data_IF_118643422580
#
_entry.id   IF_118643422580
#
_cell.length_a   1.000
_cell.length_b   1.000
_cell.length_c   1.000
_cell.angle_alpha   90.00
_cell.angle_beta   90.00
_cell.angle_gamma   90.00
#
_symmetry.space_group_name_H-M   'P 1'
#
loop_
_entity.id
_entity.type
_entity.pdbx_description
1 polymer ?
#
# COMPACT_ATOMS: atom_id res chain seq x y z
N UNK A 1 7.71 26.18 -15.59
CA UNK A 1 8.64 26.49 -14.46
C UNK A 1 8.49 26.28 -13.28
N UNK A 2 9.64 25.64 -13.29
CA UNK A 2 9.55 24.56 -12.13
C UNK A 2 10.19 24.97 -10.82
N UNK A 3 9.20 24.71 -9.89
CA UNK A 3 8.87 25.70 -8.69
C UNK A 3 10.22 25.15 -7.71
N UNK A 4 11.34 25.72 -7.43
CA UNK A 4 12.91 25.08 -7.10
C UNK A 4 12.66 24.82 -5.67
N UNK A 5 12.90 22.91 -5.98
CA UNK A 5 13.06 22.17 -5.10
C UNK A 5 13.79 22.73 -3.42
N UNK A 6 14.68 23.90 -3.39
CA UNK A 6 16.02 23.78 -2.53
C UNK A 6 15.65 25.15 -1.22
N UNK A 7 14.61 25.28 -1.09
CA UNK A 7 14.64 26.57 -0.13
C UNK A 7 12.99 26.41 0.60
N UNK A 8 12.57 25.04 0.82
CA UNK A 8 11.48 24.51 1.65
C UNK A 8 11.57 24.79 3.35
N UNK A 9 10.59 25.75 3.91
CA UNK A 9 11.28 26.13 5.23
C UNK A 9 11.17 24.45 6.16
N UNK A 10 11.92 24.57 7.13
CA UNK A 10 12.17 23.67 8.62
C UNK A 10 10.83 24.41 9.25
N UNK A 11 9.86 23.54 9.79
CA UNK A 11 9.05 24.39 10.79
C UNK A 11 9.15 23.40 11.73
N UNK A 12 9.96 24.46 12.67
CA UNK A 12 9.63 23.85 14.08
C UNK A 12 9.12 23.76 15.24
N UNK A 13 9.38 22.64 16.17
CA UNK A 13 8.38 22.42 17.49
C UNK A 13 6.55 22.39 16.84
N UNK A 14 6.07 22.22 15.73
CA UNK A 14 4.67 21.94 15.78
C UNK A 14 4.05 21.03 16.41
N UNK A 15 3.27 21.37 17.06
CA UNK A 15 2.07 20.60 17.68
C UNK A 15 1.27 20.21 16.97
N UNK A 16 0.96 18.77 16.79
CA UNK A 16 -0.16 18.25 16.19
C UNK A 16 -1.51 18.01 17.02
N UNK A 17 -2.13 18.79 16.47
CA UNK A 17 -3.84 19.30 17.01
C UNK A 17 -4.81 17.83 16.80
N UNK A 18 -4.97 17.83 15.72
CA UNK A 18 -5.81 17.12 14.85
C UNK A 18 -5.54 15.79 13.98
N UNK A 19 -6.40 15.33 13.21
CA UNK A 19 -6.32 14.81 12.38
C UNK A 19 -6.98 14.60 11.26
N UNK A 20 -6.53 15.04 9.55
CA UNK A 20 -7.25 15.24 8.68
C UNK A 20 -7.80 14.28 7.76
N UNK A 21 -8.61 14.25 6.57
CA UNK A 21 -8.68 13.18 5.45
C UNK A 21 -7.45 12.41 5.29
N UNK A 22 -7.47 11.45 4.72
CA UNK A 22 -6.30 10.61 3.93
C UNK A 22 -5.27 10.33 4.66
N UNK A 23 -5.47 10.09 6.18
CA UNK A 23 -4.06 9.85 6.31
C UNK A 23 -3.07 10.98 7.88
N UNK A 24 -3.51 12.12 6.95
CA UNK A 24 -2.78 13.28 7.40
C UNK A 24 -3.47 13.97 8.99
N UNK A 25 -2.50 14.49 9.55
CA UNK A 25 -2.75 15.18 10.56
C UNK A 25 -2.41 16.52 10.49
N UNK A 26 -3.06 17.22 11.25
CA UNK A 26 -2.98 18.92 10.99
C UNK A 26 -2.29 19.60 12.48
N UNK A 27 -1.27 19.97 12.14
CA UNK A 27 -0.80 21.04 13.23
C UNK A 27 -0.77 22.94 12.86
N UNK A 28 -0.56 23.48 13.22
CA UNK A 28 -0.71 24.90 12.47
C UNK A 28 0.58 25.80 13.41
N UNK A 29 1.02 27.09 12.23
CA UNK A 29 2.02 27.68 12.88
C UNK A 29 1.54 28.97 11.96
N UNK A 30 1.25 29.89 12.60
CA UNK A 30 0.80 31.46 12.35
C UNK A 30 -0.71 31.35 12.09
N UNK A 31 -1.39 31.53 11.07
CA UNK A 31 -2.30 31.48 10.01
C UNK A 31 -2.57 30.67 9.33
N UNK A 32 -1.50 29.84 9.52
CA UNK A 32 -1.25 28.38 8.77
C UNK A 32 -1.44 27.33 9.05
N UNK A 33 -2.33 26.25 8.35
CA UNK A 33 -2.64 25.22 8.42
C UNK A 33 -1.45 24.01 7.86
N UNK A 34 -1.16 23.10 9.13
CA UNK A 34 0.27 22.03 8.37
C UNK A 34 -0.06 20.94 8.82
N UNK A 35 -0.05 20.68 7.16
CA UNK A 35 -0.02 19.09 6.94
C UNK A 35 0.72 18.18 7.08
N UNK A 36 0.73 17.14 8.27
CA UNK A 36 1.81 16.65 8.39
C UNK A 36 1.40 14.88 8.33
N UNK A 37 2.14 13.98 7.31
CA UNK A 37 1.91 12.57 6.95
C UNK A 37 2.63 12.08 8.45
N UNK A 38 1.99 10.50 8.75
CA UNK A 38 2.69 9.71 10.01
C UNK A 38 3.04 10.38 11.14
N UNK A 39 2.36 11.84 11.56
CA UNK A 39 2.30 11.91 13.07
C UNK A 39 0.73 11.82 13.51
N UNK A 40 0.68 11.36 14.99
CA UNK A 40 -0.48 11.82 15.43
C UNK A 40 -0.76 13.12 16.33
N UNK A 41 -2.18 13.46 16.70
CA UNK A 41 -2.48 14.53 18.03
C UNK A 41 -1.76 13.91 19.06
N UNK A 42 -0.99 15.44 19.87
CA UNK A 42 -0.15 14.94 20.93
C UNK A 42 1.47 14.87 20.04
N UNK A 43 1.54 15.02 19.15
CA UNK A 43 3.28 14.63 19.06
C UNK A 43 3.36 16.08 18.50
N UNK A 44 4.81 16.59 19.24
CA UNK A 44 5.19 17.86 18.80
C UNK A 44 6.68 17.19 17.61
N UNK A 45 6.37 17.82 16.95
CA UNK A 45 7.37 17.67 15.52
C UNK A 45 8.19 18.77 14.90
N UNK A 46 9.54 18.58 14.35
CA UNK A 46 10.22 19.54 13.46
C UNK A 46 9.53 19.14 11.89
N UNK A 47 9.24 19.98 10.63
CA UNK A 47 8.30 19.53 9.57
C UNK A 47 9.16 19.92 8.95
N UNK A 48 9.35 18.81 7.43
CA UNK A 48 10.37 19.23 6.54
C UNK A 48 9.28 19.72 5.37
N UNK A 49 9.04 20.83 5.32
CA UNK A 49 7.47 21.16 3.83
C UNK A 49 7.63 20.67 3.00
N UNK A 50 7.03 19.73 2.43
CA UNK A 50 7.13 19.24 1.07
C UNK A 50 6.44 19.84 -0.18
N UNK A 51 5.50 20.42 0.53
CA UNK A 51 4.46 21.15 -0.14
C UNK A 51 4.07 23.02 0.10
N UNK A 52 4.16 23.96 -0.53
CA UNK A 52 3.69 25.24 -0.23
C UNK A 52 2.60 25.65 -0.63
N UNK A 53 1.72 26.13 -0.20
CA UNK A 53 0.38 26.97 -0.92
C UNK A 53 0.29 28.15 -0.04
N UNK A 54 -0.68 29.07 -0.70
CA UNK A 54 -1.06 30.07 -0.14
C UNK A 54 -1.42 30.06 1.75
N UNK A 55 -2.62 29.62 2.06
CA UNK A 55 -2.94 28.72 3.35
C UNK A 55 -2.44 27.78 3.88
N UNK A 56 -1.84 27.20 3.42
CA UNK A 56 -1.14 25.50 4.60
C UNK A 56 -0.19 24.99 3.82
N UNK A 57 0.56 24.62 4.54
CA UNK A 57 2.08 23.79 4.12
C UNK A 57 1.82 21.46 4.34
N UNK A 58 1.77 21.16 3.10
CA UNK A 58 2.56 20.11 3.45
C UNK A 58 3.62 19.85 3.57
N UNK A 59 3.67 18.50 4.73
CA UNK A 59 5.34 18.05 5.34
C UNK A 59 5.20 16.75 5.69
N UNK A 60 6.59 16.63 5.92
CA UNK A 60 6.71 14.57 6.77
C UNK A 60 7.70 15.33 8.13
N UNK A 61 7.83 14.78 9.18
CA UNK A 61 8.23 15.14 10.36
C UNK A 61 9.63 14.39 9.81
N UNK A 62 11.06 15.23 10.25
CA UNK A 62 12.08 15.11 10.30
C UNK A 62 12.89 14.82 11.93
N UNK A 63 12.19 14.98 12.87
CA UNK A 63 12.20 14.75 13.91
C UNK A 63 11.16 15.24 14.80
N UNK A 64 11.17 14.15 15.93
CA UNK A 64 10.27 13.94 17.06
C UNK A 64 10.93 14.50 18.38
N UNK A 65 10.67 15.48 18.99
CA UNK A 65 10.93 16.01 20.20
C UNK A 65 9.71 15.21 21.70
N UNK A 66 8.75 15.54 21.38
CA UNK A 66 7.80 14.28 21.88
C UNK A 66 6.95 13.46 21.10
N UNK A 67 6.61 12.07 21.40
CA UNK A 67 5.85 10.89 20.77
C UNK A 67 4.71 11.35 21.90
N UNK A 68 3.63 11.55 20.57
CA UNK A 68 2.04 11.39 21.81
C UNK A 68 1.96 10.42 22.56
N UNK A 69 1.31 10.68 24.08
CA UNK A 69 1.22 9.34 24.65
C UNK A 69 -0.26 8.06 24.10
N UNK A 70 -0.56 9.07 22.87
CA UNK A 70 -2.05 8.09 22.45
C UNK A 70 -1.35 7.32 21.00
N UNK A 71 0.00 7.20 20.87
CA UNK A 71 0.86 6.22 19.77
C UNK A 71 0.41 5.02 20.51
N UNK A 72 0.35 4.11 19.03
CA UNK A 72 0.65 3.07 19.69
C UNK A 72 1.83 2.75 18.14
N UNK A 73 2.48 1.54 18.80
CA UNK A 73 3.41 0.48 17.30
C UNK A 73 2.69 0.45 16.65
N UNK A 74 3.26 0.78 15.49
CA UNK A 74 2.72 -0.03 14.05
C UNK A 74 3.09 -1.35 14.12
N UNK A 75 2.26 -2.59 13.80
CA UNK A 75 2.51 -3.73 13.71
C UNK A 75 2.83 -4.19 12.53
N UNK A 76 3.17 -3.28 11.49
CA UNK A 76 3.61 -3.58 10.21
C UNK A 76 4.80 -2.61 10.07
N UNK A 77 5.59 -3.77 10.20
CA UNK A 77 7.53 -3.66 9.48
C UNK A 77 7.60 -2.53 8.73
N UNK A 78 6.79 -2.48 7.45
CA UNK A 78 6.90 -1.63 6.16
C UNK A 78 5.73 -0.74 5.96
N UNK A 79 5.46 -0.13 7.58
CA UNK A 79 4.56 1.28 7.91
C UNK A 79 5.26 2.27 7.64
N UNK A 80 4.51 3.42 7.22
CA UNK A 80 5.44 4.55 6.97
C UNK A 80 6.39 4.49 5.21
N UNK A 81 6.44 3.62 4.89
CA UNK A 81 6.99 3.30 3.57
C UNK A 81 5.75 2.81 2.44
N UNK A 82 5.04 1.72 2.80
CA UNK A 82 4.37 1.05 2.44
C UNK A 82 2.82 1.54 2.02
N UNK A 83 2.29 2.12 1.15
CA UNK A 83 1.36 3.45 1.08
C UNK A 83 0.01 3.67 1.47
N UNK A 84 -0.26 2.02 1.79
CA UNK A 84 -1.51 1.43 2.34
C UNK A 84 -2.38 1.87 3.60
N UNK A 85 -1.70 1.57 4.61
CA UNK A 85 -2.10 1.53 5.88
C UNK A 85 -1.37 2.70 6.66
N UNK A 86 -2.08 4.20 6.25
CA UNK A 86 -2.08 5.37 7.04
C UNK A 86 -1.92 5.46 8.44
N UNK A 87 -2.95 4.73 9.46
CA UNK A 87 -3.27 4.76 10.95
C UNK A 87 -2.39 4.41 11.37
N UNK A 88 -1.85 3.11 11.66
CA UNK A 88 -1.06 2.05 12.24
C UNK A 88 -0.56 2.63 13.55
N UNK A 89 -0.08 4.15 13.63
CA UNK A 89 0.29 4.76 14.65
C UNK A 89 -0.79 5.37 15.70
N UNK A 90 -1.65 5.08 15.23
CA UNK A 90 -2.79 5.61 16.18
C UNK A 90 -3.88 4.45 16.74
N UNK A 91 -4.33 4.54 18.07
CA UNK A 91 -4.95 3.74 18.45
C UNK A 91 -6.67 3.18 17.58
N UNK A 92 -6.77 1.76 17.36
CA UNK A 92 -7.94 1.64 16.09
C UNK A 92 -9.15 2.60 17.22
N UNK A 93 -9.61 2.74 18.60
CA UNK A 93 -10.64 3.70 19.07
C UNK A 93 -10.82 4.84 18.58
N UNK A 94 -9.67 5.46 18.19
CA UNK A 94 -8.89 6.52 17.94
C UNK A 94 -9.25 6.72 16.46
N UNK A 95 -9.04 5.76 15.69
CA UNK A 95 -9.42 5.79 14.32
C UNK A 95 -10.81 5.92 13.84
N UNK A 96 -11.48 4.90 14.60
CA UNK A 96 -13.06 5.12 14.57
C UNK A 96 -13.69 6.95 14.62
N UNK A 97 -13.12 6.83 16.08
CA UNK A 97 -13.36 8.26 16.42
C UNK A 97 -12.92 10.04 14.94
N UNK A 98 -12.33 9.83 14.29
CA UNK A 98 -11.69 10.70 13.56
C UNK A 98 -12.48 9.88 12.40
N UNK A 99 -13.01 8.84 11.82
CA UNK A 99 -13.89 8.57 10.66
C UNK A 99 -15.15 8.94 10.95
N UNK A 100 -15.38 9.04 12.43
CA UNK A 100 -16.79 9.52 12.49
C UNK A 100 -17.16 10.96 12.76
N UNK A 101 -16.08 11.51 12.54
CA UNK A 101 -16.05 13.15 12.74
C UNK A 101 -15.93 13.41 11.56
N UNK A 102 -15.16 12.86 10.22
CA UNK A 102 -14.92 12.85 9.50
C UNK A 102 -16.14 13.20 8.63
N UNK A 103 -16.86 12.00 8.82
CA UNK A 103 -18.01 11.60 7.98
C UNK A 103 -19.20 13.04 8.55
N UNK A 104 -18.89 13.19 9.78
CA UNK A 104 -20.22 14.26 10.16
C UNK A 104 -19.78 15.49 9.48
N UNK A 105 -18.35 15.67 9.71
CA UNK A 105 -17.86 16.70 9.21
C UNK A 105 -18.30 17.21 7.49
N UNK A 106 -17.87 16.14 7.07
CA UNK A 106 -18.65 16.24 5.62
C UNK A 106 -19.90 16.58 5.14
N UNK A 107 -20.52 15.80 5.97
CA UNK A 107 -22.36 15.88 5.98
C UNK A 107 -22.95 17.32 6.23
N UNK A 108 -22.66 17.64 7.14
CA UNK A 108 -22.78 19.00 7.95
C UNK A 108 -22.54 20.56 6.83
N UNK A 109 -20.54 20.62 7.17
CA UNK A 109 -20.37 21.33 6.42
C UNK A 109 -20.47 21.30 4.81
N UNK A 110 -20.43 20.39 4.23
CA UNK A 110 -20.07 20.58 2.33
C UNK A 110 -21.91 19.84 2.46
N UNK A 111 -22.33 18.76 2.86
CA UNK A 111 -23.94 18.69 2.50
C UNK A 111 -25.20 19.63 2.99
N UNK A 112 -24.49 20.52 4.14
CA UNK A 112 -25.12 21.19 4.47
C UNK A 112 -26.86 20.24 5.47
N UNK A 113 -26.35 19.29 5.99
CA UNK A 113 -27.50 18.55 5.91
C UNK A 113 -27.54 18.16 7.78
N UNK A 114 -28.41 19.05 8.07
CA UNK A 114 -28.74 18.56 9.66
C UNK A 114 -28.73 17.51 10.30
N UNK A 115 -28.11 16.83 10.62
CA UNK A 115 -27.71 15.21 11.46
C UNK A 115 -28.49 14.90 12.47
N UNK A 116 -29.13 14.23 12.38
CA UNK A 116 -29.96 13.55 13.48
C UNK A 116 -28.71 13.14 14.47
N UNK A 117 -29.22 12.39 15.94
CA UNK A 117 -28.39 11.65 16.90
C UNK A 117 -27.46 10.34 15.64
N UNK A 118 -26.16 10.14 15.86
CA UNK A 118 -25.29 9.49 14.82
C UNK A 118 -25.23 8.24 15.98
N UNK A 119 -25.01 7.17 15.53
CA UNK A 119 -24.61 6.03 15.62
C UNK A 119 -22.96 6.30 15.61
N UNK A 120 -22.44 5.21 16.46
CA UNK A 120 -21.22 5.32 16.83
C UNK A 120 -20.87 4.36 14.99
N UNK A 121 -19.79 4.33 15.28
CA UNK A 121 -18.91 3.86 13.28
C UNK A 121 -18.98 2.30 13.70
N UNK A 122 -19.65 1.11 13.65
CA UNK A 122 -19.37 -0.09 13.96
C UNK A 122 -17.90 -0.49 13.10
N UNK A 123 -17.05 -1.19 14.30
CA UNK A 123 -15.56 -1.78 14.28
C UNK A 123 -15.51 -2.96 13.56
N UNK A 124 -14.67 -2.86 12.71
CA UNK A 124 -14.10 -4.29 11.84
C UNK A 124 -13.76 -5.10 13.38
N UNK A 125 -14.13 -6.50 12.86
CA UNK A 125 -14.18 -7.70 14.05
C UNK A 125 -12.82 -7.82 13.76
N UNK A 126 -12.02 -7.52 13.15
CA UNK A 126 -10.78 -7.44 12.65
C UNK A 126 -9.69 -6.79 12.47
N UNK A 127 -8.75 -6.10 12.95
CA UNK A 127 -7.83 -5.11 12.90
C UNK A 127 -7.04 -5.83 11.60
N UNK A 128 -6.49 -6.91 11.34
CA UNK A 128 -5.43 -7.64 10.63
C UNK A 128 -5.95 -8.58 9.89
N UNK A 129 -5.33 -9.21 9.01
CA UNK A 129 -6.17 -10.11 8.06
C UNK A 129 -7.00 -10.36 7.72
N UNK A 130 -7.93 -8.93 7.52
CA UNK A 130 -9.23 -8.86 6.72
C UNK A 130 -9.48 -8.64 5.92
N UNK A 131 -8.44 -8.41 4.86
CA UNK A 131 -8.03 -8.33 3.05
C UNK A 131 -8.60 -9.68 2.48
N UNK A 132 -9.75 -10.06 2.31
CA UNK A 132 -10.16 -10.89 1.18
C UNK A 132 -9.41 -10.52 -0.43
N UNK A 133 -8.74 -9.40 -0.57
CA UNK A 133 -8.07 -9.30 -2.05
C UNK A 133 -7.14 -8.65 -2.00
N UNK A 134 -5.58 -8.71 -2.40
CA UNK A 134 -4.68 -8.03 -2.88
C UNK A 134 -3.91 -7.85 -4.32
N UNK A 135 -3.44 -7.05 -4.38
CA UNK A 135 -2.96 -7.19 -5.64
C UNK A 135 -1.60 -6.44 -5.40
N UNK A 136 -0.50 -7.33 -5.88
CA UNK A 136 0.85 -6.79 -5.44
C UNK A 136 1.70 -6.63 -7.26
N UNK A 137 2.35 -5.18 -7.07
CA UNK A 137 2.84 -5.02 -8.32
C UNK A 137 4.19 -5.61 -8.12
N UNK A 138 4.88 -6.32 -9.79
CA UNK A 138 6.36 -6.63 -10.21
C UNK A 138 6.73 -5.31 -10.11
N UNK A 139 8.09 -5.11 -9.97
CA UNK A 139 8.91 -3.82 -10.53
C UNK A 139 9.65 -3.71 -10.23
N UNK A 140 11.28 -3.78 -11.50
CA UNK A 140 12.80 -3.91 -12.15
C UNK A 140 12.73 -2.12 -10.84
N UNK A 141 12.32 -1.03 -10.51
CA UNK A 141 12.46 -0.40 -10.13
C UNK A 141 12.09 0.05 -8.58
N UNK A 142 12.88 -1.27 -7.67
CA UNK A 142 12.57 -1.32 -6.05
C UNK A 142 13.13 0.30 -5.64
N UNK A 143 12.09 0.74 -4.91
CA UNK A 143 12.80 1.83 -3.88
C UNK A 143 13.07 1.46 -2.79
N UNK A 144 14.28 1.98 -2.60
CA UNK A 144 15.46 2.19 -1.79
C UNK A 144 15.35 2.55 -0.28
N UNK A 145 15.37 2.60 0.48
CA UNK A 145 15.16 3.36 2.14
C UNK A 145 16.47 3.72 1.81
N UNK A 146 16.26 5.54 3.03
CA UNK A 146 18.26 5.99 3.47
C UNK A 146 18.54 5.04 3.22
N UNK A 147 18.67 4.21 4.49
CA UNK A 147 19.29 3.27 4.93
C UNK A 147 19.83 2.79 3.82
N UNK A 148 19.26 1.67 2.78
CA UNK A 148 20.10 1.01 2.01
C UNK A 148 20.62 1.96 0.80
N UNK A 149 20.06 2.88 0.45
CA UNK A 149 21.10 3.91 -0.45
C UNK A 149 22.25 4.27 0.31
N UNK A 150 22.40 4.27 1.67
CA UNK A 150 23.63 4.66 2.53
C UNK A 150 24.87 3.16 2.42
N UNK A 151 24.39 1.77 2.44
CA UNK A 151 24.71 1.07 2.06
C UNK A 151 25.02 0.49 0.32
N UNK A 152 26.04 0.92 0.27
CA UNK A 152 26.13 0.15 -1.36
C UNK A 152 26.13 -1.23 -1.51
N UNK A 153 26.31 -1.95 -0.39
CA UNK A 153 26.48 -3.78 -1.14
C UNK A 153 25.28 -4.18 -0.98
N UNK A 154 24.10 -3.41 -0.57
CA UNK A 154 23.06 -4.09 -0.81
C UNK A 154 21.64 -3.44 -2.25
N UNK A 155 22.84 -2.59 -2.98
CA UNK A 155 22.08 -2.13 -4.27
C UNK A 155 22.15 -3.12 -5.27
N UNK A 156 22.39 -4.68 -5.29
CA UNK A 156 22.78 -5.32 -6.07
C UNK A 156 21.14 -5.87 -7.03
N UNK A 157 19.57 -5.84 -6.39
CA UNK A 157 18.97 -5.84 -6.54
C UNK A 157 18.00 -5.08 -6.34
N UNK A 158 17.05 -4.67 -7.69
CA UNK A 158 16.44 -4.06 -7.84
C UNK A 158 14.99 -4.53 -8.52
N UNK A 159 14.60 -5.72 -8.29
CA UNK A 159 13.34 -6.22 -8.60
C UNK A 159 12.71 -5.90 -6.95
N UNK A 160 11.29 -6.03 -6.88
CA UNK A 160 10.09 -5.79 -5.71
C UNK A 160 9.32 -6.40 -6.89
N UNK A 161 8.72 -7.12 -5.61
CA UNK A 161 7.21 -7.81 -5.47
C UNK A 161 6.44 -6.90 -4.46
N UNK A 162 5.52 -6.17 -4.51
CA UNK A 162 5.12 -5.51 -3.56
C UNK A 162 4.04 -4.54 -3.94
N UNK A 163 3.92 -2.95 -3.27
CA UNK A 163 3.28 -2.16 -3.35
C UNK A 163 4.01 -0.84 -3.77
N UNK A 164 3.07 0.15 -4.55
CA UNK A 164 3.65 1.01 -4.89
C UNK A 164 3.29 2.17 -3.74
N UNK A 165 4.74 2.97 -3.65
CA UNK A 165 4.67 4.35 -2.34
C UNK A 165 3.92 5.64 -3.37
N UNK A 166 3.49 6.01 -2.18
CA UNK A 166 2.39 7.64 -2.49
C UNK A 166 3.14 8.42 -3.28
N UNK A 167 2.48 8.68 -4.45
CA UNK A 167 3.04 9.52 -5.57
C UNK A 167 4.23 9.14 -6.49
N UNK A 168 4.36 7.69 -6.57
CA UNK A 168 5.48 7.64 -7.59
C UNK A 168 4.53 6.17 -7.88
N UNK A 169 4.38 6.23 -9.13
CA UNK A 169 3.82 5.40 -9.56
C UNK A 169 4.81 4.10 -9.75
N UNK A 170 5.81 4.22 -10.31
CA UNK A 170 6.93 3.55 -10.94
C UNK A 170 7.60 3.02 -10.03
N UNK A 171 7.54 3.46 -8.17
CA UNK A 171 8.26 3.00 -7.27
C UNK A 171 7.70 1.61 -6.62
N UNK A 172 8.22 0.64 -6.12
CA UNK A 172 7.31 -0.48 -5.97
C UNK A 172 8.41 -0.65 -4.76
N UNK A 173 7.97 -0.82 -3.09
CA UNK A 173 8.55 -1.17 -1.56
C UNK A 173 8.44 -2.46 -1.94
N UNK A 174 9.20 -3.73 -1.96
CA UNK A 174 9.31 -4.97 -1.36
C UNK A 174 9.20 -5.21 -0.21
N UNK A 175 8.24 -5.85 -0.43
CA UNK A 175 7.84 -6.31 1.16
C UNK A 175 7.59 -7.82 1.74
N UNK A 176 7.88 -8.30 2.45
CA UNK A 176 8.22 -9.85 3.56
C UNK A 176 7.37 -10.10 4.02
N UNK A 177 6.27 -9.17 4.29
CA UNK A 177 4.56 -9.37 4.82
C UNK A 177 4.00 -8.79 4.78
N UNK A 178 2.56 -8.95 4.19
CA UNK A 178 1.30 -7.86 3.86
C UNK A 178 0.17 -8.65 5.58
N UNK A 179 0.28 -7.94 6.40
CA UNK A 179 -0.08 -8.17 7.60
C UNK A 179 -1.98 -7.99 7.41
N UNK A 180 -2.39 -7.53 5.88
CA UNK A 180 -3.88 -7.70 5.92
C UNK A 180 -4.41 -8.82 5.52
N UNK A 181 -3.82 -9.51 4.96
CA UNK A 181 -4.22 -10.84 4.14
C UNK A 181 -3.81 -12.64 5.11
N UNK A 182 -4.23 -13.23 5.30
CA UNK A 182 -3.93 -14.08 5.88
C UNK A 182 -3.12 -15.19 4.65
N UNK A 183 -2.55 -16.49 5.16
CA UNK A 183 -1.81 -17.49 4.71
C UNK A 183 -2.61 -18.10 3.52
N UNK A 184 -2.32 -18.65 2.91
CA UNK A 184 -1.31 -18.58 2.41
C UNK A 184 -0.55 -17.49 1.43
N UNK A 185 -1.14 -16.66 1.38
CA UNK A 185 -1.10 -15.21 0.32
C UNK A 185 0.69 -14.80 0.22
N UNK A 186 0.87 -14.63 1.47
CA UNK A 186 2.37 -14.33 1.94
C UNK A 186 3.29 -15.56 1.21
N UNK A 187 3.35 -16.55 1.37
CA UNK A 187 3.96 -17.98 0.78
C UNK A 187 3.96 -17.94 -0.50
N UNK A 188 2.72 -17.60 -0.88
CA UNK A 188 2.42 -17.40 -2.72
C UNK A 188 3.41 -16.80 -3.38
N UNK A 189 3.46 -15.25 -2.94
CA UNK A 189 4.13 -14.59 -3.18
C UNK A 189 5.27 -14.78 -3.09
N UNK A 190 6.27 -14.72 -2.16
CA UNK A 190 7.09 -15.07 -1.76
C UNK A 190 7.97 -16.31 -2.52
N UNK A 191 7.07 -17.14 -2.82
CA UNK A 191 7.37 -18.47 -3.84
C UNK A 191 7.85 -17.69 -5.10
N UNK A 192 6.85 -16.83 -5.70
CA UNK A 192 6.81 -16.44 -6.68
C UNK A 192 8.15 -15.69 -7.07
N UNK A 193 7.94 -14.64 -6.42
CA UNK A 193 9.42 -13.49 -6.06
C UNK A 193 10.62 -14.29 -6.42
N UNK A 194 10.56 -15.63 -5.84
CA UNK A 194 11.73 -16.13 -5.51
C UNK A 194 12.76 -17.18 -6.43
N UNK A 195 11.30 -17.55 -7.18
CA UNK A 195 11.00 -18.42 -8.40
C UNK A 195 11.70 -17.44 -9.80
N UNK A 196 11.61 -16.61 -9.86
CA UNK A 196 11.38 -15.56 -10.51
C UNK A 196 12.98 -15.14 -10.47
N UNK A 197 13.74 -14.35 -9.44
CA UNK A 197 14.85 -14.27 -9.61
C UNK A 197 15.76 -15.37 -9.35
N UNK A 198 15.19 -16.90 -9.16
CA UNK A 198 16.54 -18.13 -9.93
C UNK A 198 16.06 -18.01 -11.39
N UNK A 199 15.14 -17.78 -11.98
CA UNK A 199 15.08 -18.18 -13.15
C UNK A 199 15.13 -17.10 -14.54
N UNK A 200 15.91 -15.61 -13.70
CA UNK A 200 15.92 -14.79 -14.24
C UNK A 200 14.73 -13.77 -15.19
N UNK A 201 13.50 -14.19 -14.05
CA UNK A 201 12.16 -13.94 -15.19
C UNK A 201 12.29 -12.15 -15.08
N UNK A 202 12.00 -11.32 -16.08
CA UNK A 202 11.98 -9.85 -16.01
C UNK A 202 11.01 -9.48 -15.13
N UNK A 203 11.21 -8.89 -14.40
CA UNK A 203 9.81 -7.88 -13.78
C UNK A 203 9.95 -6.85 -14.14
N UNK A 204 7.92 -6.38 -14.57
CA UNK A 204 7.78 -5.19 -15.58
C UNK A 204 8.11 -3.46 -15.08
N UNK A 205 8.44 -3.24 -16.27
CA UNK A 205 9.15 -1.78 -16.13
C UNK A 205 7.86 -0.80 -16.27
N UNK A 206 7.39 -0.23 -15.55
CA UNK A 206 6.13 1.04 -15.88
C UNK A 206 6.37 1.87 -16.76
N UNK A 207 7.87 2.10 -16.91
CA UNK A 207 7.86 3.18 -17.96
C UNK A 207 8.41 2.55 -19.50
N UNK A 208 9.46 1.70 -19.39
CA UNK A 208 10.06 1.37 -20.39
C UNK A 208 8.71 0.32 -21.18
N UNK A 209 7.66 -0.07 -20.43
CA UNK A 209 6.28 -0.59 -20.91
C UNK A 209 6.77 -2.44 -21.20
N UNK A 210 7.99 -2.81 -20.45
CA UNK A 210 8.78 -4.05 -21.45
C UNK A 210 8.72 -4.67 -19.53
N UNK A 211 8.63 -6.36 -19.92
CA UNK A 211 9.28 -7.14 -18.88
C UNK A 211 7.36 -8.12 -18.89
N UNK A 212 8.17 -9.07 -17.66
CA UNK A 212 6.94 -10.43 -18.18
C UNK A 212 6.10 -10.23 -17.04
N UNK A 213 6.99 -10.17 -15.89
CA UNK A 213 6.44 -10.49 -14.67
C UNK A 213 5.25 -9.50 -14.11
N UNK A 214 4.16 -8.57 -14.58
CA UNK A 214 3.33 -7.70 -14.04
C UNK A 214 2.82 -6.93 -12.61
N UNK A 215 1.69 -8.16 -12.64
CA UNK A 215 0.86 -8.33 -11.27
C UNK A 215 0.68 -9.29 -10.67
N UNK A 216 0.23 -9.61 -9.36
CA UNK A 216 -0.20 -10.89 -8.69
C UNK A 216 -1.48 -10.67 -8.14
N UNK A 217 -2.53 -11.32 -8.22
CA UNK A 217 -3.82 -10.98 -7.42
C UNK A 217 -3.93 -12.00 -6.64
N UNK A 218 -4.25 -12.18 -5.00
CA UNK A 218 -4.38 -13.00 -4.12
C UNK A 218 -5.87 -12.59 -3.69
N UNK A 219 -6.76 -13.41 -3.97
CA UNK A 219 -8.26 -13.47 -3.10
C UNK A 219 -8.42 -15.02 -2.27
N UNK A 220 -8.46 -14.86 -1.07
CA UNK A 220 -8.95 -15.98 0.07
C UNK A 220 -10.23 -15.61 0.67
N UNK A 221 -11.18 -16.46 0.73
CA UNK A 221 -12.50 -16.55 1.27
C UNK A 221 -12.34 -17.07 2.25
N UNK A 222 -13.58 -16.69 3.03
CA UNK A 222 -14.27 -17.33 4.38
C UNK A 222 -14.12 -18.89 4.34
N UNK A 223 -14.34 -18.86 3.25
CA UNK A 223 -14.21 -20.42 2.94
C UNK A 223 -12.97 -21.21 3.01
N UNK A 224 -12.04 -20.79 3.40
CA UNK A 224 -10.51 -21.09 3.02
C UNK A 224 -10.09 -21.20 1.69
N UNK A 225 -10.92 -21.10 0.69
CA UNK A 225 -10.68 -20.54 -0.19
C UNK A 225 -9.71 -20.02 -1.08
N UNK A 226 -9.05 -19.88 -1.79
CA UNK A 226 -7.75 -19.22 -2.46
C UNK A 226 -7.64 -19.43 -3.42
N UNK A 227 -8.04 -18.22 -4.49
CA UNK A 227 -7.54 -17.90 -5.85
C UNK A 227 -6.43 -17.19 -6.27
N UNK A 228 -5.67 -17.35 -6.91
CA UNK A 228 -3.80 -16.78 -7.57
C UNK A 228 -4.37 -16.57 -9.15
N UNK A 229 -4.35 -14.76 -8.65
CA UNK A 229 -4.11 -14.46 -10.88
C UNK A 229 -2.97 -14.32 -10.96
N UNK A 230 -1.91 -14.45 -12.21
CA UNK A 230 -0.54 -13.86 -12.77
C UNK A 230 -0.99 -12.99 -13.79
N UNK A 231 -0.60 -12.38 -13.73
CA UNK A 231 -0.72 -11.06 -15.18
C UNK A 231 0.68 -10.94 -15.42
N UNK A 232 0.93 -11.28 -17.01
CA UNK A 232 2.13 -11.69 -17.64
C UNK A 232 1.75 -10.42 -18.87
N UNK A 233 2.93 -9.71 -19.39
CA UNK A 233 3.09 -8.67 -19.92
C UNK A 233 3.20 -8.82 -21.77
N UNK A 234 3.80 -10.21 -21.70
CA UNK A 234 3.52 -10.90 -23.14
C UNK A 234 3.45 -12.14 -23.12
N UNK A 235 3.18 -13.18 -24.05
CA UNK A 235 2.78 -14.39 -23.78
C UNK A 235 3.76 -15.35 -24.58
N UNK A 236 4.46 -16.00 -23.22
CA UNK A 236 5.79 -17.23 -23.23
C UNK A 236 5.31 -18.33 -22.56
N UNK A 237 5.02 -19.48 -23.58
CA UNK A 237 4.14 -20.15 -23.30
C UNK A 237 4.84 -21.29 -22.04
N UNK A 238 6.06 -21.58 -22.74
CA UNK A 238 7.30 -22.45 -22.03
C UNK A 238 7.61 -21.49 -20.32
N UNK A 239 7.59 -20.57 -20.49
CA UNK A 239 7.65 -19.71 -18.93
C UNK A 239 6.60 -19.69 -18.63
N UNK A 240 5.46 -19.90 -19.08
CA UNK A 240 3.98 -19.53 -18.25
C UNK A 240 4.14 -20.53 -17.56
N UNK A 241 4.08 -21.61 -18.04
CA UNK A 241 3.70 -22.84 -17.90
C UNK A 241 4.36 -23.63 -16.76
N UNK A 242 6.10 -23.37 -17.05
CA UNK A 242 6.97 -23.31 -15.72
C UNK A 242 7.08 -23.19 -14.73
N UNK A 243 6.08 -21.43 -14.86
CA UNK A 243 6.04 -21.00 -13.27
C UNK A 243 4.71 -21.48 -12.59
N UNK A 244 3.47 -21.49 -13.85
CA UNK A 244 2.77 -22.15 -12.85
C UNK A 244 2.18 -23.35 -12.41
N UNK A 245 3.29 -24.53 -13.06
CA UNK A 245 3.16 -25.98 -12.69
C UNK A 245 3.96 -25.60 -11.41
N UNK A 246 5.14 -24.54 -10.91
CA UNK A 246 5.62 -24.98 -9.94
C UNK A 246 4.69 -24.35 -8.67
N UNK A 247 4.01 -23.62 -9.50
CA UNK A 247 2.91 -22.87 -8.00
C UNK A 247 1.44 -23.89 -8.05
N UNK A 248 1.20 -24.35 -8.75
CA UNK A 248 0.37 -25.24 -8.29
C UNK A 248 0.92 -26.80 -7.20
N UNK A 249 2.38 -27.33 -7.92
CA UNK A 249 2.33 -28.01 -7.11
C UNK A 249 3.02 -27.66 -5.87
N UNK A 250 3.51 -26.41 -5.65
CA UNK A 250 3.89 -25.84 -4.17
C UNK A 250 2.92 -25.64 -3.42
N UNK A 251 1.51 -25.26 -3.79
CA UNK A 251 0.69 -24.79 -3.28
C UNK A 251 -0.55 -25.93 -3.30
N UNK A 252 -1.03 -27.28 -3.33
CA UNK A 252 -1.93 -27.94 -4.14
C UNK A 252 -3.55 -27.76 -3.50
N UNK A 253 -3.31 -26.95 -2.40
CA UNK A 253 -4.67 -26.49 -1.58
C UNK A 253 -5.74 -25.04 -2.36
N UNK A 254 -4.75 -24.44 -3.42
CA UNK A 254 -5.25 -23.44 -3.89
C UNK A 254 -6.01 -23.78 -5.19
N UNK A 255 -7.36 -23.59 -4.92
CA UNK A 255 -8.12 -24.15 -5.69
C UNK A 255 -8.42 -23.74 -7.30
N UNK A 256 -8.06 -22.42 -7.45
CA UNK A 256 -8.42 -21.59 -8.37
C UNK A 256 -6.66 -21.06 -8.65
N UNK A 257 -6.29 -21.37 -10.16
CA UNK A 257 -4.83 -21.11 -10.66
C UNK A 257 -5.06 -20.54 -11.98
N UNK A 258 -5.01 -19.05 -12.19
CA UNK A 258 -5.50 -17.94 -13.56
C UNK A 258 -4.30 -17.01 -13.97
N UNK A 259 -4.85 -16.95 -14.96
CA UNK A 259 -3.58 -15.81 -15.44
C UNK A 259 -4.61 -14.96 -16.77
N UNK A 260 -3.76 -13.83 -17.10
CA UNK A 260 -3.93 -12.90 -17.86
C UNK A 260 -2.57 -12.83 -18.73
N UNK A 261 -2.71 -12.28 -19.73
CA UNK A 261 -1.85 -11.64 -21.08
C UNK A 261 -2.22 -10.21 -20.87
N UNK A 262 -1.45 -8.88 -20.32
CA UNK A 262 -1.70 -7.92 -20.03
C UNK A 262 -0.44 -6.94 -21.06
N UNK A 263 -0.76 -6.68 -22.42
CA UNK A 263 0.12 -6.22 -23.55
C UNK A 263 0.14 -5.14 -23.42
N UNK A 264 -0.83 -4.04 -22.60
CA UNK A 264 -1.05 -2.96 -23.02
C UNK A 264 -0.33 -2.06 -21.65
N UNK A 265 -0.50 -0.74 -22.44
CA UNK A 265 0.14 -0.06 -21.56
C UNK A 265 0.14 0.71 -20.37
N UNK A 266 -1.69 0.28 -19.52
CA UNK A 266 -1.89 0.38 -18.41
C UNK A 266 -2.08 -1.04 -17.39
N UNK A 267 -2.54 -0.98 -16.39
CA UNK A 267 -2.25 -2.52 -15.82
C UNK A 267 -4.05 -2.73 -15.42
N UNK A 268 -4.74 -2.38 -16.44
CA UNK A 268 -6.48 -2.98 -16.00
C UNK A 268 -6.52 -4.02 -16.82
N UNK A 269 -7.33 -4.96 -16.02
CA UNK A 269 -7.06 -6.40 -16.84
C UNK A 269 -8.85 -6.59 -16.93
N UNK A 270 -9.76 -5.69 -16.87
CA UNK A 270 -11.34 -6.00 -17.17
C UNK A 270 -11.47 -5.88 -18.52
N UNK A 271 -10.77 -5.54 -19.50
CA UNK A 271 -10.83 -5.44 -20.85
C UNK A 271 -10.35 -6.77 -20.90
N UNK A 272 -9.90 -7.71 -20.46
CA UNK A 272 -8.51 -8.87 -20.93
C UNK A 272 -9.72 -10.11 -20.53
N UNK A 273 -9.16 -11.42 -21.48
CA UNK A 273 -9.70 -12.33 -20.97
C UNK A 273 -8.77 -13.04 -19.63
N UNK A 274 -9.17 -13.50 -19.24
CA UNK A 274 -8.97 -14.41 -17.97
C UNK A 274 -8.97 -15.95 -18.33
N UNK A 275 -7.74 -16.48 -18.50
CA UNK A 275 -7.51 -18.25 -18.33
C UNK A 275 -6.98 -18.77 -17.17
N UNK A 276 -8.01 -19.83 -17.02
CA UNK A 276 -7.83 -20.69 -16.09
C UNK A 276 -7.47 -21.66 -16.28
N UNK A 277 -5.68 -21.71 -15.32
CA UNK A 277 -4.78 -22.68 -15.89
C UNK A 277 -5.02 -23.98 -15.09
N UNK A 278 -5.41 -23.94 -13.78
CA UNK A 278 -5.77 -25.14 -13.14
C UNK A 278 -6.86 -25.01 -11.67
N UNK A 279 -7.50 -25.80 -11.69
CA UNK A 279 -8.52 -25.68 -10.84
C UNK A 279 -9.70 -25.45 -11.40
N UNK A 280 -10.66 -24.79 -10.81
CA UNK A 280 -11.73 -23.63 -11.16
C UNK A 280 -11.25 -22.06 -10.99
N UNK A 281 -12.23 -21.26 -12.32
CA UNK A 281 -12.68 -20.26 -12.43
C UNK A 281 -13.03 -18.95 -11.52
N UNK A 282 -13.23 -19.75 -10.44
CA UNK A 282 -14.28 -19.03 -9.32
C UNK A 282 -13.69 -19.77 -7.81
N UNK A 283 -13.91 -19.23 -7.00
CA UNK A 283 -13.87 -19.18 -5.50
C UNK A 283 -15.29 -18.73 -4.76
N UNK A 284 -15.91 -19.65 -3.42
CA UNK A 284 -16.81 -19.32 -3.02
C UNK A 284 -16.55 -17.92 -1.48
N UNK A 285 -17.78 -17.35 -1.76
CA UNK A 285 -17.60 -16.45 -0.54
C UNK A 285 -18.86 -16.87 0.59
N UNK A 286 -18.81 -17.04 2.13
CA UNK A 286 -19.84 -17.15 2.92
C UNK A 286 -20.16 -15.66 3.19
N UNK A 287 -21.27 -15.42 3.21
CA UNK A 287 -21.63 -14.05 3.96
C UNK A 287 -22.72 -14.61 5.36
#
# INVERSE_FOLDING_TARGET
MGRSRRNKPLLERIVITDMAAEGKSIGKIDDKVVFVSQAVPGDIVDVQVTRKRSNFYEGVPVKFHYYSDIRVTPFCEHFGVCGGCKWQSLPYKEQLNYKEREIVNNLRRIGKIELPEIAPVLASPDEILYRNKLEYTFSNKRWLTQSEMENKDELSNHNALGFHIPGMFDKVVDINRCYLQAEPSNAIRLAVRDYALREGLSFFDLRSKSGLLRTMIIRTASTGETMVVVVFGYDDADIRTSLMDYLVNLFPDVVSWMYVINAKANDTINDLDVSCYAGRDHIFEQM
#
